data_IF_070482741805
#
_entry.id   IF_070482741805
#
_cell.length_a   1.000
_cell.length_b   1.000
_cell.length_c   1.000
_cell.angle_alpha   90.00
_cell.angle_beta   90.00
_cell.angle_gamma   90.00
#
_symmetry.space_group_name_H-M   'P 1'
#
loop_
_entity.id
_entity.type
_entity.pdbx_description
1 polymer ?
#
# COMPACT_ATOMS: atom_id res chain seq x y z
N UNK A 1 11.97 -17.29 4.10
CA UNK A 1 10.75 -16.68 3.90
C UNK A 1 10.17 -16.68 5.34
N UNK A 2 11.79 -15.89 6.25
CA UNK A 2 11.02 -16.20 7.58
C UNK A 2 9.94 -15.01 8.15
N UNK A 3 9.85 -14.29 7.54
CA UNK A 3 8.53 -13.31 7.81
C UNK A 3 7.13 -13.79 7.94
N UNK A 4 7.41 -14.22 6.59
CA UNK A 4 5.70 -15.51 6.31
C UNK A 4 5.86 -16.62 7.20
N UNK A 5 7.06 -16.93 8.43
CA UNK A 5 6.66 -18.31 8.59
C UNK A 5 6.37 -17.94 10.32
N UNK A 6 7.16 -16.62 10.54
CA UNK A 6 6.88 -16.22 11.63
C UNK A 6 5.49 -15.14 11.82
N UNK A 7 4.69 -15.00 10.89
CA UNK A 7 3.24 -14.68 10.50
C UNK A 7 2.56 -15.61 10.61
N UNK A 8 2.79 -16.86 10.50
CA UNK A 8 2.01 -18.65 10.25
C UNK A 8 1.39 -19.00 9.16
N UNK A 9 1.83 -18.46 8.00
CA UNK A 9 1.62 -19.10 7.03
C UNK A 9 2.92 -20.17 6.59
N UNK A 10 2.10 -21.39 5.60
CA UNK A 10 2.14 -22.28 5.36
C UNK A 10 3.03 -22.62 3.77
N UNK A 11 4.55 -22.03 3.75
CA UNK A 11 4.86 -21.94 3.23
C UNK A 11 5.09 -22.97 1.75
N UNK A 12 4.74 -22.54 0.59
CA UNK A 12 4.68 -23.76 -0.46
C UNK A 12 5.14 -22.80 -1.89
N UNK A 13 6.10 -23.47 -2.34
CA UNK A 13 6.88 -22.76 -3.66
C UNK A 13 6.57 -23.57 -5.15
N UNK A 14 5.91 -24.53 -5.01
CA UNK A 14 5.71 -25.55 -6.22
C UNK A 14 4.51 -26.30 -5.68
N UNK A 15 4.02 -27.35 -6.63
CA UNK A 15 2.93 -27.88 -6.63
C UNK A 15 1.83 -27.63 -6.92
N UNK A 16 0.55 -28.62 -6.71
CA UNK A 16 -0.53 -27.84 -6.80
C UNK A 16 -1.59 -26.97 -6.17
N UNK A 17 -1.03 -26.81 -4.75
CA UNK A 17 -1.30 -26.25 -3.94
C UNK A 17 -0.89 -24.83 -4.19
N UNK A 18 -2.08 -23.52 -3.60
CA UNK A 18 -1.85 -22.60 -3.62
C UNK A 18 -0.25 -22.18 -3.27
N UNK A 19 0.20 -20.99 -4.05
CA UNK A 19 1.94 -20.89 -3.96
C UNK A 19 1.51 -19.76 -2.20
N UNK A 20 2.88 -20.00 -1.58
CA UNK A 20 3.27 -18.63 -0.59
C UNK A 20 4.67 -18.82 -0.73
N UNK A 21 5.06 -17.74 -1.06
CA UNK A 21 6.72 -17.38 -0.54
C UNK A 21 6.72 -15.75 -0.81
N UNK A 22 7.95 -15.64 -0.24
CA UNK A 22 8.28 -14.37 0.49
C UNK A 22 9.30 -13.98 -1.38
N UNK A 23 10.05 -13.08 -1.16
CA UNK A 23 11.34 -12.42 -2.15
C UNK A 23 12.35 -12.64 -1.75
N UNK A 24 12.38 -13.43 -0.27
CA UNK A 24 13.88 -13.53 -0.09
C UNK A 24 13.81 -15.16 -0.79
N UNK A 25 12.69 -15.88 -1.26
CA UNK A 25 12.59 -17.05 -1.91
C UNK A 25 13.20 -16.82 -3.18
N UNK A 26 12.10 -16.23 -3.62
CA UNK A 26 12.34 -16.64 -5.11
C UNK A 26 13.16 -14.80 -6.24
N UNK A 27 13.30 -14.00 -5.20
CA UNK A 27 14.42 -13.03 -5.51
C UNK A 27 13.18 -11.96 -6.30
N UNK A 28 14.38 -11.29 -7.28
CA UNK A 28 14.14 -10.04 -8.00
C UNK A 28 14.56 -9.80 -9.05
N UNK A 29 13.89 -9.23 -10.58
CA UNK A 29 14.55 -9.40 -11.89
C UNK A 29 16.18 -8.75 -11.95
N UNK A 30 16.62 -9.40 -12.86
CA UNK A 30 18.22 -9.12 -12.90
C UNK A 30 18.13 -7.93 -13.86
N UNK A 31 17.41 -7.39 -14.26
CA UNK A 31 17.37 -5.82 -14.96
C UNK A 31 16.42 -4.73 -14.18
N UNK A 32 17.13 -3.44 -14.63
CA UNK A 32 16.77 -2.50 -13.79
C UNK A 32 15.60 -2.04 -14.86
N UNK A 33 14.05 -1.87 -13.86
CA UNK A 33 13.20 -1.22 -14.40
C UNK A 33 13.09 0.65 -13.81
N UNK A 34 12.95 1.20 -15.47
CA UNK A 34 13.17 2.76 -14.85
C UNK A 34 11.71 3.47 -15.22
N UNK A 35 11.16 4.02 -14.87
CA UNK A 35 10.01 5.05 -14.80
C UNK A 35 9.69 6.05 -13.91
N UNK A 36 9.80 7.46 -14.70
CA UNK A 36 9.51 8.40 -14.18
C UNK A 36 10.49 8.46 -13.31
N UNK A 37 10.40 8.87 -12.03
CA UNK A 37 11.45 9.48 -10.92
C UNK A 37 11.98 7.75 -9.96
N UNK A 38 11.37 6.82 -10.38
CA UNK A 38 11.69 5.16 -9.79
C UNK A 38 12.88 4.65 -10.87
N UNK A 39 13.24 3.48 -9.93
CA UNK A 39 14.47 3.07 -10.87
C UNK A 39 14.61 1.78 -9.61
N UNK A 40 14.12 0.80 -10.10
CA UNK A 40 14.25 -0.67 -9.12
C UNK A 40 14.06 -1.90 -10.00
N UNK A 41 14.87 -2.99 -9.46
CA UNK A 41 14.58 -4.13 -9.55
C UNK A 41 12.96 -4.91 -9.30
N UNK A 42 12.17 -5.27 -9.92
CA UNK A 42 10.82 -5.75 -9.53
C UNK A 42 10.43 -7.25 -9.06
N UNK A 43 9.72 -7.19 -8.07
CA UNK A 43 9.82 -8.99 -7.36
C UNK A 43 9.17 -9.90 -8.46
N UNK A 44 10.06 -10.84 -8.96
CA UNK A 44 9.45 -11.96 -9.30
C UNK A 44 8.28 -12.77 -9.13
N UNK A 45 7.89 -12.70 -8.08
CA UNK A 45 6.42 -12.37 -8.05
C UNK A 45 5.36 -11.95 -8.99
N UNK A 46 5.63 -10.33 -8.77
CA UNK A 46 4.60 -9.70 -10.03
C UNK A 46 5.02 -9.52 -11.11
N UNK A 47 6.16 -10.30 -11.97
CA UNK A 47 6.75 -10.53 -13.25
C UNK A 47 6.36 -11.55 -13.62
N UNK A 48 6.95 -12.95 -13.18
CA UNK A 48 6.86 -13.90 -13.74
C UNK A 48 5.65 -14.82 -13.16
N UNK A 49 5.04 -14.92 -12.01
CA UNK A 49 3.89 -15.58 -11.35
C UNK A 49 2.54 -15.00 -11.43
N UNK A 50 2.60 -14.05 -11.18
CA UNK A 50 1.42 -13.41 -11.15
C UNK A 50 0.85 -12.68 -12.57
N UNK A 51 -0.58 -12.94 -13.08
CA UNK A 51 -1.35 -12.28 -14.32
C UNK A 51 -2.39 -11.70 -13.62
N UNK A 52 -2.70 -11.80 -12.26
CA UNK A 52 -4.06 -10.87 -11.86
C UNK A 52 -3.26 -10.87 -9.96
N UNK A 53 -3.52 -9.21 -9.84
CA UNK A 53 -3.22 -9.15 -8.16
C UNK A 53 -4.30 -8.77 -7.62
N UNK A 54 -4.72 -9.35 -6.57
CA UNK A 54 -5.60 -8.75 -5.14
C UNK A 54 -4.29 -8.27 -3.92
N UNK A 55 -4.38 -6.97 -4.28
CA UNK A 55 -3.79 -5.97 -2.88
C UNK A 55 -4.38 -6.62 -1.71
N UNK A 56 -3.81 -6.79 -0.70
CA UNK A 56 -4.02 -6.70 1.09
C UNK A 56 -3.26 -5.92 1.26
N UNK A 57 -3.37 -4.39 2.10
CA UNK A 57 -3.13 -3.37 2.17
C UNK A 57 -3.91 -3.79 4.00
N UNK A 58 -3.27 -3.38 4.75
CA UNK A 58 -3.23 -3.38 6.32
C UNK A 58 -3.54 -1.41 6.80
N UNK A 59 -4.85 -1.46 7.21
CA UNK A 59 -5.15 0.11 7.90
C UNK A 59 -4.25 0.52 8.66
N UNK A 60 -2.91 1.26 8.77
CA UNK A 60 -2.38 2.03 9.73
C UNK A 60 -1.51 3.19 8.67
N UNK A 61 -1.32 3.95 9.53
CA UNK A 61 -0.47 5.56 9.73
C UNK A 61 0.93 5.12 9.12
N UNK A 62 1.96 5.17 8.65
CA UNK A 62 3.00 5.62 8.32
C UNK A 62 3.86 7.00 8.75
N UNK A 63 5.14 6.87 9.78
CA UNK A 63 5.62 7.81 10.74
C UNK A 63 5.95 8.88 9.87
N UNK A 64 6.23 8.65 8.42
CA UNK A 64 7.14 9.18 7.10
C UNK A 64 5.68 10.10 6.19
N UNK A 65 5.22 8.71 5.28
CA UNK A 65 4.20 9.71 4.05
C UNK A 65 3.36 9.31 4.44
N UNK A 66 2.43 9.51 5.44
CA UNK A 66 1.58 9.51 6.04
C UNK A 66 0.22 8.81 6.45
N UNK A 67 0.19 7.78 5.31
CA UNK A 67 -0.73 6.17 5.64
C UNK A 67 0.38 4.98 4.79
N UNK A 68 0.39 3.68 5.29
CA UNK A 68 1.04 3.25 4.23
C UNK A 68 -0.18 2.95 3.08
N UNK A 69 -1.33 2.26 3.20
CA UNK A 69 -1.61 2.55 1.77
C UNK A 69 -1.96 1.17 0.98
N UNK A 70 -2.93 1.14 0.02
CA UNK A 70 -2.41 0.13 -0.97
C UNK A 70 -2.03 0.61 -2.36
N UNK A 71 -1.83 2.02 -2.31
CA UNK A 71 0.02 2.28 -3.45
C UNK A 71 1.34 1.92 -2.84
N UNK A 72 1.28 2.50 -1.61
CA UNK A 72 2.93 2.24 -1.19
C UNK A 72 2.81 0.48 -0.76
N UNK A 73 1.79 -0.11 -0.78
CA UNK A 73 2.01 -1.86 -0.44
C UNK A 73 3.13 -2.33 -1.37
N UNK A 74 3.13 -2.01 -2.61
CA UNK A 74 4.26 -2.21 -3.75
C UNK A 74 5.51 -1.97 -3.07
N UNK A 75 5.65 -0.94 -2.28
CA UNK A 75 7.34 -1.03 -1.91
C UNK A 75 7.71 -2.16 -1.01
N UNK A 76 6.25 -3.81 -1.00
CA UNK A 76 7.37 -5.18 -0.66
C UNK A 76 7.29 -5.57 -1.69
N UNK A 77 6.95 -4.87 -3.30
CA UNK A 77 7.39 -5.41 -4.62
C UNK A 77 8.58 -5.07 -4.99
N UNK A 78 9.45 -4.44 -4.95
CA UNK A 78 10.34 -4.02 -5.01
C UNK A 78 11.89 -4.11 -4.21
N UNK A 79 13.09 -3.93 -4.95
CA UNK A 79 14.46 -4.73 -3.79
C UNK A 79 14.55 -3.01 -3.09
N UNK A 80 14.32 -2.02 -3.30
CA UNK A 80 15.06 -0.57 -2.58
C UNK A 80 14.17 0.34 -1.94
N UNK A 81 12.84 -0.23 -1.34
CA UNK A 81 11.60 0.70 -0.87
C UNK A 81 12.24 1.95 0.06
N UNK A 82 13.40 1.87 0.68
CA UNK A 82 14.19 2.76 1.71
C UNK A 82 14.76 3.91 0.35
N UNK A 83 14.91 3.72 -0.28
CA UNK A 83 15.17 4.89 -1.51
C UNK A 83 13.83 5.86 -1.53
N UNK A 84 12.77 5.53 -1.50
CA UNK A 84 11.26 5.88 -1.91
C UNK A 84 10.81 6.80 -0.65
N UNK A 85 11.51 7.21 -0.08
CA UNK A 85 10.71 7.96 1.55
C UNK A 85 11.32 9.41 1.35
N UNK A 86 12.32 9.51 0.49
CA UNK A 86 12.08 11.49 -0.12
C UNK A 86 11.18 11.79 -0.40
N UNK A 87 10.66 13.40 0.22
CA UNK A 87 9.52 14.05 -0.38
C UNK A 87 8.30 12.91 0.25
N UNK A 88 8.05 12.92 1.32
CA UNK A 88 7.20 12.13 1.72
C UNK A 88 6.76 10.92 0.90
N UNK A 89 7.64 10.50 0.17
CA UNK A 89 7.13 9.07 -0.81
C UNK A 89 6.36 9.95 -2.34
N UNK A 90 6.49 10.98 -2.48
CA UNK A 90 5.84 11.62 -3.80
C UNK A 90 6.91 12.01 -4.70
N UNK A 91 7.11 11.51 -5.79
CA UNK A 91 6.05 11.13 -6.55
C UNK A 91 6.37 9.89 -6.64
N UNK A 92 7.03 9.09 -5.75
CA UNK A 92 7.99 7.83 -6.27
C UNK A 92 6.29 6.56 -5.84
N UNK A 93 5.41 6.82 -4.97
CA UNK A 93 4.62 5.51 -4.83
C UNK A 93 3.65 5.85 -6.00
N UNK A 94 3.08 7.18 -6.85
CA UNK A 94 2.50 7.05 -7.92
C UNK A 94 3.55 6.52 -9.37
N UNK A 95 4.47 6.96 -9.31
CA UNK A 95 5.21 6.15 -10.53
C UNK A 95 5.46 4.73 -10.01
N UNK A 96 5.39 4.36 -8.94
CA UNK A 96 5.41 2.75 -8.68
C UNK A 96 4.48 2.26 -9.37
N UNK A 97 2.98 3.28 -9.20
CA UNK A 97 1.88 2.44 -9.36
C UNK A 97 1.96 2.57 -10.81
N UNK A 98 1.82 3.10 -11.69
CA UNK A 98 1.79 4.17 -12.83
C UNK A 98 3.04 3.06 -13.71
N UNK A 99 3.35 1.84 -13.32
CA UNK A 99 4.13 0.88 -13.71
C UNK A 99 2.79 -0.42 -14.56
N UNK A 100 2.89 -0.59 -15.67
CA UNK A 100 1.91 -1.40 -16.05
C UNK A 100 1.57 -2.56 -15.58
N UNK A 101 3.17 -3.58 -15.26
CA UNK A 101 3.21 -4.34 -14.31
C UNK A 101 2.22 -4.54 -13.32
N UNK A 102 1.41 -3.63 -12.63
CA UNK A 102 1.17 -2.74 -11.41
C UNK A 102 -0.21 -2.15 -11.72
N UNK A 103 -0.19 -1.75 -12.30
CA UNK A 103 -1.48 -1.00 -12.78
C UNK A 103 -2.37 -1.57 -13.48
N UNK A 104 -2.16 -2.68 -14.61
CA UNK A 104 -3.11 -3.62 -15.17
C UNK A 104 -3.18 -4.73 -14.75
N UNK A 105 -2.47 -5.57 -13.80
CA UNK A 105 -2.75 -6.62 -13.14
C UNK A 105 -3.09 -6.45 -11.63
N UNK A 106 -3.39 -5.29 -10.96
CA UNK A 106 -4.05 -4.96 -9.96
C UNK A 106 -5.63 -4.70 -10.30
N UNK A 107 -6.11 -5.71 -9.53
CA UNK A 107 -8.13 -5.92 -10.20
C UNK A 107 -8.59 -5.92 -8.91
N UNK A 108 -8.21 -6.02 -7.72
CA UNK A 108 -9.05 -5.96 -6.81
C UNK A 108 -7.99 -5.47 -5.23
N UNK A 109 -8.40 -4.77 -4.50
CA UNK A 109 -7.79 -3.97 -3.03
C UNK A 109 -8.80 -4.30 -2.11
N UNK A 110 -8.47 -5.50 -1.03
CA UNK A 110 -8.78 -5.80 0.29
C UNK A 110 -8.04 -5.21 1.05
N UNK A 111 -8.73 -4.11 1.79
CA UNK A 111 -8.07 -3.79 3.14
C UNK A 111 -8.66 -4.16 4.52
N UNK A 112 -7.46 -5.12 4.99
CA UNK A 112 -7.51 -5.46 6.23
C UNK A 112 -7.53 -4.57 7.64
N UNK A 113 -8.92 -4.26 7.89
CA UNK A 113 -9.16 -2.93 8.92
C UNK A 113 -9.88 -3.64 10.08
N UNK A 114 -9.25 -5.19 10.49
CA UNK A 114 -9.69 -5.63 11.74
C UNK A 114 -9.45 -4.61 12.63
N UNK A 115 -7.79 -4.78 12.44
CA UNK A 115 -7.11 -4.22 13.38
C UNK A 115 -6.05 -3.19 12.83
N UNK A 116 -6.70 -1.89 13.12
CA UNK A 116 -6.13 -0.58 12.55
C UNK A 116 -5.30 0.39 13.15
N UNK A 117 -4.14 0.95 12.76
CA UNK A 117 -3.22 1.60 13.68
C UNK A 117 -3.36 3.20 13.37
N UNK A 118 -3.02 4.37 14.36
CA UNK A 118 -3.42 5.56 13.88
C UNK A 118 -2.19 6.38 14.28
N UNK A 119 -1.08 6.21 14.65
CA UNK A 119 0.35 6.60 14.59
C UNK A 119 0.88 4.86 15.00
N UNK A 120 2.36 5.97 14.83
CA UNK A 120 3.27 4.75 15.26
C UNK A 120 4.06 4.06 14.34
N UNK A 121 3.41 4.23 13.30
CA UNK A 121 4.00 3.43 12.02
C UNK A 121 5.05 3.45 11.19
N UNK A 122 5.75 2.27 10.84
CA UNK A 122 5.33 1.60 10.18
C UNK A 122 5.32 0.38 11.22
N UNK A 123 6.05 0.03 12.32
CA UNK A 123 6.22 -1.08 13.00
C UNK A 123 4.67 -0.79 13.74
N UNK A 124 4.79 -2.53 14.01
CA UNK A 124 3.23 -2.82 14.94
C UNK A 124 3.29 -1.89 16.67
N UNK A 125 2.33 -1.16 16.74
CA UNK A 125 2.33 -0.08 18.09
C UNK A 125 0.98 -0.44 19.05
N UNK A 126 0.80 -1.56 19.59
CA UNK A 126 -0.10 -2.25 20.74
C UNK A 126 -1.17 -0.94 21.17
N UNK A 127 -0.37 -0.45 21.78
CA UNK A 127 -0.93 1.21 22.24
C UNK A 127 -1.71 2.17 21.02
N UNK A 128 -1.53 2.74 20.19
CA UNK A 128 -1.89 3.11 19.15
C UNK A 128 -2.95 2.15 17.63
N UNK A 129 -3.27 0.93 18.36
CA UNK A 129 -3.94 0.16 17.78
C UNK A 129 -5.59 0.63 17.98
N UNK A 130 -6.48 0.34 17.23
CA UNK A 130 -7.93 0.54 17.25
C UNK A 130 -8.57 -0.37 16.42
N UNK A 131 -9.83 -1.23 17.14
CA UNK A 131 -10.41 -2.32 16.01
C UNK A 131 -11.79 -1.64 15.60
N UNK A 132 -11.17 -1.18 14.10
CA UNK A 132 -12.08 -0.71 13.23
C UNK A 132 -12.93 -1.73 12.98
N UNK A 133 -12.70 -3.20 13.34
CA UNK A 133 -13.15 -4.88 12.74
C UNK A 133 -14.10 -4.97 11.21
N UNK A 134 -13.67 -3.84 10.36
CA UNK A 134 -13.70 -4.19 8.84
C UNK A 134 -13.23 -4.24 7.95
N UNK A 135 -13.53 -4.80 7.31
CA UNK A 135 -12.42 -5.39 5.54
C UNK A 135 -13.06 -3.80 4.31
N UNK A 136 -12.06 -3.24 4.18
CA UNK A 136 -12.32 -2.06 3.13
C UNK A 136 -12.04 -2.51 1.76
N UNK A 137 -13.13 -2.81 0.65
CA UNK A 137 -13.19 -3.17 -0.31
C UNK A 137 -13.28 -2.55 -1.65
N UNK A 138 -12.21 -2.63 -2.84
CA UNK A 138 -12.23 -1.17 -3.43
C UNK A 138 -11.13 -1.45 -4.63
N UNK A 139 -11.54 -1.27 -6.37
CA UNK A 139 -10.46 -1.42 -7.44
C UNK A 139 -10.02 0.15 -7.79
N UNK A 140 -10.14 1.01 -7.34
CA UNK A 140 -9.59 2.53 -7.68
C UNK A 140 -8.48 2.46 -6.11
N UNK A 141 -7.34 2.37 -6.83
CA UNK A 141 -6.38 2.77 -5.58
C UNK A 141 -6.25 4.35 -4.81
N UNK A 142 -6.21 5.16 -5.37
CA UNK A 142 -6.42 6.40 -5.10
C UNK A 142 -7.55 6.92 -3.78
N UNK A 143 -8.91 6.17 -4.55
CA UNK A 143 -9.69 6.70 -4.37
C UNK A 143 -9.78 5.68 -2.55
N UNK A 144 -9.54 4.52 -2.48
CA UNK A 144 -9.54 3.24 -1.42
C UNK A 144 -7.99 4.63 -0.64
N UNK A 145 -7.06 4.64 -0.58
CA UNK A 145 -6.59 5.19 -0.09
C UNK A 145 -6.66 6.60 0.58
N UNK A 146 -7.58 7.27 -0.25
CA UNK A 146 -7.95 8.70 0.56
C UNK A 146 -9.27 8.53 1.42
N UNK A 147 -9.40 7.34 1.27
CA UNK A 147 -10.72 6.84 1.97
C UNK A 147 -10.09 6.51 3.50
N UNK A 148 -9.27 5.33 3.22
CA UNK A 148 -8.10 5.04 4.57
C UNK A 148 -7.45 6.08 5.23
N UNK A 149 -7.01 7.39 4.49
CA UNK A 149 -6.83 8.34 5.40
C UNK A 149 -7.99 8.90 5.96
N UNK A 150 -8.87 9.72 5.38
CA UNK A 150 -9.72 10.06 6.62
C UNK A 150 -9.97 9.18 7.43
N UNK A 151 -10.21 8.16 7.35
CA UNK A 151 -10.51 6.89 8.77
C UNK A 151 -9.39 6.93 9.59
N UNK A 152 -8.44 7.35 9.18
CA UNK A 152 -6.94 7.67 10.07
C UNK A 152 -7.31 8.88 10.81
N UNK A 153 -7.81 9.96 9.75
CA UNK A 153 -7.49 11.68 10.70
C UNK A 153 -8.67 11.50 11.38
N UNK A 154 -9.80 10.89 11.62
CA UNK A 154 -10.97 10.68 12.42
C UNK A 154 -10.74 10.02 13.51
N UNK A 155 -9.60 8.68 13.21
CA UNK A 155 -9.59 8.62 14.28
C UNK A 155 -8.18 9.14 15.17
N UNK A 156 -7.34 9.47 14.72
CA UNK A 156 -6.29 10.66 15.62
C UNK A 156 -6.84 11.62 16.38
N UNK A 157 -7.96 12.29 15.45
CA UNK A 157 -9.11 13.79 16.18
C UNK A 157 -9.72 12.61 16.99
N UNK A 158 -10.41 11.86 17.19
CA UNK A 158 -10.88 11.16 18.21
C UNK A 158 -9.86 10.74 19.98
N UNK A 159 -8.56 10.59 19.28
CA UNK A 159 -7.75 10.62 20.29
C UNK A 159 -6.90 12.12 20.81
N UNK A 160 -7.41 12.97 20.35
CA UNK A 160 -6.82 14.48 20.42
C UNK A 160 -5.21 14.50 19.76
N UNK A 161 -5.21 14.14 18.68
CA UNK A 161 -4.10 13.85 17.71
C UNK A 161 -4.27 14.93 16.98
N UNK A 162 -2.65 15.93 16.56
CA UNK A 162 -3.08 16.62 15.35
C UNK A 162 -3.35 16.04 14.23
N UNK A 163 -3.61 16.52 13.48
CA UNK A 163 -3.83 15.50 11.92
C UNK A 163 -2.34 15.40 11.03
N UNK A 164 -2.10 14.66 10.08
CA UNK A 164 -0.88 14.14 9.35
C UNK A 164 -0.28 15.23 8.77
N UNK A 165 -0.97 16.40 7.98
CA UNK A 165 -0.41 17.27 7.42
C UNK A 165 0.07 18.63 9.35
N UNK A 166 -0.80 18.59 9.83
CA UNK A 166 -0.26 19.38 10.86
C UNK A 166 1.18 18.75 11.50
N UNK A 167 1.27 18.03 11.28
CA UNK A 167 2.88 17.10 11.69
C UNK A 167 3.75 16.57 10.46
N UNK A 168 3.44 17.56 9.14
CA UNK A 168 4.06 17.11 8.02
C UNK A 168 4.09 15.87 7.28
N UNK A 169 3.01 15.13 7.52
CA UNK A 169 3.24 13.94 7.14
C UNK A 169 1.74 13.80 6.53
N UNK A 170 1.26 15.14 5.84
CA UNK A 170 0.51 14.80 4.43
C UNK A 170 0.70 13.35 3.59
N UNK A 171 -0.03 13.01 2.97
CA UNK A 171 0.02 11.57 2.28
C UNK A 171 -0.55 12.03 0.52
N UNK A 172 0.34 13.69 0.23
CA UNK A 172 0.45 14.13 -1.09
C UNK A 172 0.46 13.14 -1.95
N UNK A 173 1.31 12.14 -1.88
CA UNK A 173 1.14 11.29 -3.02
C UNK A 173 -0.49 11.17 -3.18
N UNK A 174 -1.45 10.98 -2.86
CA UNK A 174 -2.66 10.60 -3.18
C UNK A 174 -3.34 11.52 -3.95
N UNK A 175 -3.14 12.64 -3.83
CA UNK A 175 -3.29 13.89 -5.10
C UNK A 175 -2.44 13.99 -6.59
N UNK A 176 -0.83 13.07 -6.04
CA UNK A 176 -0.14 13.20 -7.24
C UNK A 176 -0.99 11.81 -8.13
N UNK A 177 -1.36 10.53 -7.46
CA UNK A 177 -1.54 9.65 -7.93
C UNK A 177 -2.97 10.18 -9.08
N UNK A 178 -3.58 11.10 -8.63
CA UNK A 178 -4.99 10.94 -9.34
C UNK A 178 -4.62 12.18 -10.50
N UNK A 179 -3.50 13.01 -10.70
CA UNK A 179 -3.53 13.84 -11.39
C UNK A 179 -3.61 13.22 -12.71
N UNK A 180 -3.51 14.35 -13.79
CA UNK A 180 -3.66 14.03 -14.99
C UNK A 180 -2.65 13.16 -15.83
N UNK A 181 -1.41 13.04 -15.22
CA UNK A 181 -0.80 12.61 -15.55
C UNK A 181 -0.15 11.52 -15.34
N UNK A 182 -0.60 10.56 -14.13
CA UNK A 182 -0.98 9.67 -13.49
C UNK A 182 -1.73 9.06 -13.86
N UNK A 183 -3.00 9.49 -13.55
CA UNK A 183 -4.39 8.98 -13.74
C UNK A 183 -4.90 7.94 -13.16
N UNK A 184 -4.41 7.99 -11.84
CA UNK A 184 -4.47 6.12 -11.24
C UNK A 184 -5.50 6.45 -10.96
N UNK A 185 -6.67 6.77 -10.61
CA UNK A 185 -7.94 7.40 -9.53
C UNK A 185 -8.44 8.66 -9.90
N UNK A 186 -9.25 8.22 -8.77
CA UNK A 186 -10.44 9.88 -8.00
C UNK A 186 -9.67 9.39 -6.60
N UNK A 187 -9.07 11.28 -6.01
CA UNK A 187 -9.58 11.23 -4.72
C UNK A 187 -10.15 12.16 -4.59
N UNK A 188 -11.48 12.68 -5.29
CA UNK A 188 -12.51 13.47 -5.25
C UNK A 188 -13.66 12.57 -4.59
N UNK A 189 -14.22 13.51 -3.26
CA UNK A 189 -15.06 12.58 -2.35
C UNK A 189 -16.47 12.41 -3.24
N UNK A 190 -16.73 13.66 -3.78
CA UNK A 190 -17.80 13.49 -4.26
C UNK A 190 -18.19 12.44 -5.84
N UNK A 191 -17.23 11.59 -6.07
CA UNK A 191 -16.82 10.82 -7.54
C UNK A 191 -16.49 9.33 -6.05
N UNK A 192 -16.98 9.81 -4.73
CA UNK A 192 -15.79 8.20 -4.49
C UNK A 192 -17.66 7.49 -3.12
N UNK A 193 -18.20 6.33 -3.67
CA UNK A 193 -19.43 6.37 -3.16
C UNK A 193 -18.66 5.04 -1.99
N UNK A 194 -19.02 5.85 -0.64
CA UNK A 194 -19.14 4.20 0.20
C UNK A 194 -20.13 3.86 0.46
N UNK A 195 -20.21 2.38 0.65
CA UNK A 195 -21.73 1.70 0.91
C UNK A 195 -20.87 0.95 1.78
N UNK A 196 -21.96 1.21 3.35
CA UNK A 196 -21.72 0.30 4.93
C UNK A 196 -22.21 -0.70 4.56
N UNK A 197 -22.00 -1.87 4.65
CA UNK A 197 -23.27 -3.09 4.56
C UNK A 197 -23.03 -4.14 5.83
#
# INVERSE_FOLDING_TARGET
NADLEDAGFLISTAGEKPKCFGNDAIGYESTLTIHNSIGCLLSNALTKHCSVIINVPVLKDHGIVGITGAMKNFFGAIHNPNKYHGNLGDPYIPDLCSLPVIREKTRLIIFDALNAQYEGGPPYMPQWRWNFNGIIIGVDPVAIDYTAWQLIETERKKRGLPTLKAVGREPTYIATAADEAHNLGTNNPNQIKVVNV
#
